data_IF_212640483248
#
_entry.id   IF_212640483248
#
_cell.length_a   1.000
_cell.length_b   1.000
_cell.length_c   1.000
_cell.angle_alpha   90.00
_cell.angle_beta   90.00
_cell.angle_gamma   90.00
#
_symmetry.space_group_name_H-M   'P 1'
#
loop_
_entity.id
_entity.type
_entity.pdbx_description
1 polymer ?
#
# COMPACT_ATOMS: atom_id res chain seq x y z
N UNK A 1 40.12 37.06 -5.18
CA UNK A 1 39.78 37.10 -6.57
C UNK A 1 38.41 35.97 -6.50
N UNK A 2 37.61 36.36 -6.65
CA UNK A 2 36.06 35.50 -7.55
C UNK A 2 36.61 35.32 -8.37
N UNK A 3 36.44 33.67 -8.56
CA UNK A 3 35.11 32.94 -9.90
C UNK A 3 34.32 32.21 -8.95
N UNK A 4 33.36 32.55 -9.01
CA UNK A 4 31.93 32.24 -9.45
C UNK A 4 31.50 32.01 -10.83
N UNK A 5 31.27 30.38 -11.22
CA UNK A 5 30.52 29.71 -12.36
C UNK A 5 28.96 29.90 -11.80
N UNK A 6 28.38 30.66 -12.61
CA UNK A 6 26.92 30.44 -12.74
C UNK A 6 26.29 30.24 -14.49
N UNK A 7 25.95 29.00 -14.18
CA UNK A 7 25.35 28.78 -15.68
C UNK A 7 23.85 28.59 -15.10
N UNK A 8 23.46 29.91 -15.70
CA UNK A 8 21.98 30.53 -16.01
C UNK A 8 21.30 29.91 -17.48
N UNK A 9 20.65 28.98 -17.77
CA UNK A 9 20.04 28.88 -19.05
C UNK A 9 19.00 28.43 -18.82
N UNK A 10 18.38 30.18 -19.47
CA UNK A 10 16.98 30.21 -19.80
C UNK A 10 16.11 29.54 -20.49
N UNK A 11 14.95 28.93 -20.05
CA UNK A 11 13.85 28.52 -21.34
C UNK A 11 12.45 29.52 -21.10
N UNK A 12 12.23 30.37 -21.82
CA UNK A 12 11.02 30.95 -22.29
C UNK A 12 10.60 30.74 -23.61
N UNK A 13 9.54 30.28 -23.97
CA UNK A 13 8.04 30.46 -24.33
C UNK A 13 7.65 29.96 -25.92
N UNK A 14 6.64 29.10 -26.00
CA UNK A 14 5.92 29.50 -27.02
C UNK A 14 4.79 29.04 -27.01
N UNK A 15 3.47 29.22 -26.16
CA UNK A 15 1.99 29.40 -26.31
C UNK A 15 1.62 29.50 -27.92
N UNK A 16 0.55 28.37 -28.03
CA UNK A 16 0.08 28.20 -29.85
C UNK A 16 -1.53 27.84 -28.95
N UNK A 17 -3.00 28.71 -28.90
CA UNK A 17 -3.68 28.57 -29.05
C UNK A 17 -4.09 27.83 -30.20
N UNK A 18 -4.70 27.09 -30.50
CA UNK A 18 -5.18 26.95 -31.89
C UNK A 18 -7.02 27.14 -31.63
N UNK A 19 -7.89 28.33 -32.20
CA UNK A 19 -9.36 28.39 -31.77
C UNK A 19 -9.63 28.55 -33.67
N UNK A 20 -10.78 28.36 -33.92
CA UNK A 20 -11.66 28.50 -35.05
C UNK A 20 -12.12 27.39 -36.38
N UNK A 21 -12.80 26.82 -36.78
CA UNK A 21 -14.10 27.00 -36.43
C UNK A 21 -15.05 26.51 -37.72
N UNK A 22 -16.45 26.01 -37.25
CA UNK A 22 -17.95 26.20 -37.97
C UNK A 22 -18.75 25.88 -37.79
N UNK A 23 -19.95 26.49 -37.59
CA UNK A 23 -21.05 27.19 -38.06
C UNK A 23 -21.94 26.06 -38.57
N UNK A 24 -23.42 26.24 -38.37
CA UNK A 24 -24.50 27.42 -38.07
C UNK A 24 -25.78 26.92 -38.24
N UNK A 25 -26.77 27.90 -37.71
CA UNK A 25 -27.84 27.90 -38.13
C UNK A 25 -29.43 27.39 -36.80
N UNK A 26 -29.77 29.11 -36.25
CA UNK A 26 -30.76 29.15 -35.96
C UNK A 26 -32.39 29.50 -36.64
N UNK A 27 -33.46 29.41 -36.85
CA UNK A 27 -33.69 30.39 -36.02
C UNK A 27 -35.25 30.26 -35.41
N UNK A 28 -35.85 31.04 -34.10
CA UNK A 28 -37.06 31.47 -33.80
C UNK A 28 -38.06 30.70 -33.21
N UNK A 29 -39.25 31.42 -31.97
CA UNK A 29 -39.67 32.59 -32.14
C UNK A 29 -40.08 32.70 -30.84
N UNK A 30 -40.31 34.14 -30.18
CA UNK A 30 -41.55 34.91 -29.36
C UNK A 30 -41.55 34.46 -27.75
N UNK A 31 -42.41 35.26 -26.84
CA UNK A 31 -41.90 36.20 -26.24
C UNK A 31 -43.37 36.20 -25.50
N UNK A 32 -43.16 37.42 -24.48
CA UNK A 32 -44.21 38.24 -23.27
C UNK A 32 -44.53 37.18 -21.91
N UNK A 33 -43.72 37.67 -21.04
CA UNK A 33 -44.36 38.61 -20.07
C UNK A 33 -45.51 37.99 -19.44
N UNK A 34 -45.77 38.26 -18.26
CA UNK A 34 -45.64 39.30 -17.01
C UNK A 34 -46.23 38.93 -15.70
N UNK A 35 -45.46 39.45 -14.91
CA UNK A 35 -46.10 39.47 -13.57
C UNK A 35 -46.57 38.31 -12.27
N UNK A 36 -45.50 38.48 -11.65
CA UNK A 36 -45.99 37.66 -9.81
C UNK A 36 -45.68 38.66 -9.16
N UNK A 37 -45.71 39.40 -7.79
CA UNK A 37 -45.41 40.12 -7.11
C UNK A 37 -44.30 39.86 -5.78
N UNK A 38 -43.51 40.67 -5.56
CA UNK A 38 -43.24 40.78 -4.08
C UNK A 38 -43.60 39.53 -2.83
N UNK A 39 -42.61 38.99 -2.30
CA UNK A 39 -41.89 39.25 -1.29
C UNK A 39 -41.12 37.79 -0.42
N UNK A 40 -40.61 37.74 0.47
CA UNK A 40 -39.40 37.89 1.19
C UNK A 40 -39.87 36.65 1.71
N UNK A 41 -38.63 35.09 1.72
CA UNK A 41 -38.00 34.97 2.99
C UNK A 41 -36.57 34.00 2.49
N UNK A 42 -35.44 34.35 3.23
CA UNK A 42 -34.49 32.88 3.34
C UNK A 42 -33.87 32.38 2.38
N UNK A 43 -32.50 32.69 2.41
CA UNK A 43 -32.03 31.73 1.32
C UNK A 43 -31.00 30.38 2.78
N UNK A 44 -32.05 29.47 2.61
CA UNK A 44 -30.88 28.43 2.80
C UNK A 44 -30.50 27.51 1.87
N UNK A 45 -29.08 27.89 1.82
CA UNK A 45 -28.00 27.44 0.80
C UNK A 45 -28.20 25.52 1.02
N UNK A 46 -28.49 25.52 -0.02
CA UNK A 46 -28.52 23.89 -0.22
C UNK A 46 -27.04 23.44 -0.55
N UNK A 47 -26.11 23.84 0.35
CA UNK A 47 -24.50 22.36 0.29
C UNK A 47 -25.08 21.32 -0.13
N UNK A 48 -24.87 21.16 -1.39
CA UNK A 48 -24.98 19.80 -1.98
C UNK A 48 -23.89 18.74 -0.84
N UNK A 49 -24.91 17.99 -0.03
CA UNK A 49 -24.37 16.89 0.10
C UNK A 49 -23.27 15.93 -0.05
N UNK A 50 -21.84 16.37 -0.09
CA UNK A 50 -20.57 15.58 -0.66
C UNK A 50 -21.16 14.38 0.13
N UNK A 51 -21.78 13.62 -0.09
CA UNK A 51 -22.22 11.88 0.40
C UNK A 51 -20.58 11.10 -0.40
N UNK A 52 -19.41 11.14 0.37
CA UNK A 52 -18.11 10.69 0.32
C UNK A 52 -18.30 9.30 0.06
N UNK A 53 -18.03 8.68 -0.96
CA UNK A 53 -17.97 7.25 -1.09
C UNK A 53 -17.32 6.58 -0.57
N UNK A 54 -17.96 6.00 0.63
CA UNK A 54 -17.63 4.40 1.21
C UNK A 54 -16.63 3.64 0.51
N UNK A 55 -15.62 3.81 0.19
CA UNK A 55 -14.96 2.66 -0.47
C UNK A 55 -14.76 1.97 0.12
N UNK A 56 -14.66 0.40 0.11
CA UNK A 56 -15.07 -1.01 0.71
C UNK A 56 -13.70 -1.79 0.37
N UNK A 57 -13.63 -2.53 1.30
CA UNK A 57 -12.14 -2.86 1.43
C UNK A 57 -11.94 -4.05 0.28
N UNK A 58 -10.60 -4.19 -0.60
CA UNK A 58 -11.08 -4.83 -2.17
C UNK A 58 -10.78 -6.00 -1.95
N UNK A 59 -11.82 -6.77 -2.89
CA UNK A 59 -12.34 -7.73 -2.65
C UNK A 59 -12.77 -8.98 -3.90
N UNK A 60 -12.38 -10.02 -3.96
CA UNK A 60 -13.00 -10.67 -4.97
C UNK A 60 -14.18 -11.98 -4.67
N UNK A 61 -14.78 -12.05 -5.42
CA UNK A 61 -15.78 -13.65 -5.40
C UNK A 61 -15.35 -15.09 -6.02
N UNK A 62 -15.00 -15.87 -5.42
CA UNK A 62 -14.88 -16.90 -6.60
C UNK A 62 -15.04 -18.25 -5.70
N UNK A 63 -15.43 -19.00 -6.82
CA UNK A 63 -16.29 -20.42 -6.31
C UNK A 63 -17.10 -20.87 -4.95
N UNK A 64 -17.91 -19.48 -4.90
CA UNK A 64 -18.86 -19.20 -3.75
C UNK A 64 -18.53 -18.69 -2.50
N UNK A 65 -17.10 -18.20 -2.57
CA UNK A 65 -16.47 -17.68 -1.65
C UNK A 65 -16.03 -16.25 -1.74
N UNK A 66 -16.14 -15.30 -0.80
CA UNK A 66 -16.05 -13.83 -0.65
C UNK A 66 -14.64 -13.47 0.15
N UNK A 67 -13.15 -13.46 -0.84
CA UNK A 67 -12.19 -12.75 -0.40
C UNK A 67 -11.68 -11.67 0.14
N UNK A 68 -11.43 -11.47 0.39
CA UNK A 68 -10.78 -9.80 1.13
C UNK A 68 -9.48 -9.04 1.36
N UNK A 69 -8.92 -8.53 0.39
CA UNK A 69 -7.61 -8.16 1.04
C UNK A 69 -6.99 -8.19 2.44
N UNK A 70 -6.25 -8.61 2.97
CA UNK A 70 -5.75 -8.59 4.26
C UNK A 70 -4.74 -7.38 4.60
N UNK A 71 -4.32 -6.81 3.72
CA UNK A 71 -3.19 -5.69 3.26
C UNK A 71 -1.83 -6.00 3.35
N UNK A 72 -1.55 -7.13 3.18
CA UNK A 72 -0.31 -7.98 3.23
C UNK A 72 0.22 -8.24 1.49
N UNK A 73 1.64 -8.97 1.50
CA UNK A 73 1.80 -9.04 -0.22
C UNK A 73 2.07 -10.62 0.54
N UNK A 74 1.63 -11.81 -0.44
CA UNK A 74 1.85 -13.27 -0.26
C UNK A 74 3.63 -13.56 -1.15
N UNK A 75 4.35 -13.59 0.04
CA UNK A 75 6.20 -13.96 -0.57
C UNK A 75 5.93 -15.43 -0.44
N UNK A 76 5.42 -16.31 -0.85
CA UNK A 76 5.39 -17.89 -0.91
C UNK A 76 5.45 -17.77 -2.29
N UNK A 77 4.29 -17.08 -3.20
CA UNK A 77 4.37 -17.24 -4.83
C UNK A 77 5.17 -18.06 -4.96
N UNK A 78 5.82 -19.07 -5.55
CA UNK A 78 6.96 -19.98 -6.52
C UNK A 78 6.40 -20.23 -7.50
N UNK A 79 5.17 -20.04 -8.66
CA UNK A 79 4.94 -20.64 -9.53
C UNK A 79 3.91 -19.43 -10.11
N UNK A 80 4.75 -18.58 -10.48
CA UNK A 80 3.65 -17.37 -11.97
C UNK A 80 2.71 -17.84 -12.55
N UNK A 81 2.46 -18.96 -12.25
CA UNK A 81 1.46 -20.07 -13.06
C UNK A 81 -0.17 -19.23 -12.38
N UNK A 82 -1.02 -18.40 -12.55
CA UNK A 82 -2.13 -18.27 -12.43
C UNK A 82 -3.21 -19.14 -12.76
N UNK A 83 -3.87 -19.42 -11.36
CA UNK A 83 -4.89 -20.58 -11.62
C UNK A 83 -6.75 -19.98 -12.35
N UNK A 84 -6.78 -18.76 -12.45
CA UNK A 84 -7.85 -18.01 -12.84
C UNK A 84 -7.94 -16.70 -13.03
N UNK A 85 -9.09 -15.84 -13.65
CA UNK A 85 -9.02 -14.49 -14.14
C UNK A 85 -10.18 -14.27 -13.27
N UNK A 86 -10.10 -12.63 -12.69
CA UNK A 86 -11.40 -11.94 -12.76
C UNK A 86 -11.93 -11.05 -13.75
N UNK A 87 -12.57 -10.86 -14.52
CA UNK A 87 -12.94 -10.46 -15.57
C UNK A 87 -13.96 -9.34 -15.33
N UNK A 88 -15.03 -9.20 -14.38
CA UNK A 88 -15.44 -8.06 -14.46
C UNK A 88 -15.85 -7.96 -12.85
N UNK A 89 -15.83 -5.98 -13.48
CA UNK A 89 -15.97 -5.19 -12.09
C UNK A 89 -17.09 -4.67 -11.33
N UNK A 90 -17.46 -5.01 -10.66
CA UNK A 90 -18.76 -4.03 -9.64
C UNK A 90 -17.93 -3.09 -9.13
N UNK A 91 -19.31 -1.98 -8.65
CA UNK A 91 -18.96 -0.49 -7.97
C UNK A 91 -18.19 -0.69 -6.46
N UNK A 92 -16.81 0.04 -6.09
CA UNK A 92 -16.06 -0.03 -5.55
C UNK A 92 -17.14 0.30 -3.90
N UNK A 93 -18.19 0.54 -3.73
CA UNK A 93 -18.76 0.75 -2.50
C UNK A 93 -19.54 -0.79 -2.19
N UNK A 94 -19.79 -1.53 -3.38
CA UNK A 94 -20.21 -3.17 -3.45
C UNK A 94 -19.17 -4.05 -3.08
N UNK A 95 -19.62 -5.11 -2.32
CA UNK A 95 -19.06 -6.50 -2.50
C UNK A 95 -19.26 -6.92 -3.38
N UNK A 96 -18.20 -7.95 -4.45
CA UNK A 96 -18.73 -8.64 -5.52
C UNK A 96 -19.61 -10.00 -5.05
N UNK A 97 -21.45 -10.04 -5.44
CA UNK A 97 -21.71 -11.38 -5.28
C UNK A 97 -21.50 -12.27 -6.55
N UNK A 98 -21.37 -12.24 -7.09
CA UNK A 98 -21.23 -13.55 -8.16
C UNK A 98 -19.34 -14.22 -8.21
N UNK A 99 -19.45 -15.26 -8.62
CA UNK A 99 -17.96 -15.55 -9.34
C UNK A 99 -17.80 -15.11 -10.44
N UNK A 100 -16.59 -14.38 -10.48
CA UNK A 100 -15.70 -13.74 -11.50
C UNK A 100 -15.56 -12.08 -11.20
N UNK A 101 -16.65 -11.80 -10.23
CA UNK A 101 -16.33 -10.31 -9.91
C UNK A 101 -15.24 -9.76 -8.51
N UNK A 102 -14.83 -8.63 -9.00
CA UNK A 102 -14.67 -7.83 -7.78
C UNK A 102 -14.71 -6.60 -7.88
N UNK A 103 -14.33 -5.58 -6.55
CA UNK A 103 -14.86 -4.34 -6.33
C UNK A 103 -13.65 -3.36 -6.24
N UNK A 104 -12.50 -3.67 -6.97
CA UNK A 104 -11.18 -3.21 -7.40
C UNK A 104 -10.95 -2.46 -9.32
N UNK A 105 -10.71 -3.72 -9.73
CA UNK A 105 -10.25 -4.04 -11.23
C UNK A 105 -10.26 -5.96 -11.70
N UNK A 106 -10.14 -5.91 -12.74
CA UNK A 106 -9.99 -6.82 -13.21
C UNK A 106 -8.21 -7.40 -12.67
N UNK A 107 -8.18 -8.96 -12.38
CA UNK A 107 -7.05 -9.29 -12.01
C UNK A 107 -6.66 -10.76 -12.22
N UNK A 108 -5.44 -11.59 -11.65
CA UNK A 108 -5.65 -12.85 -12.11
C UNK A 108 -5.65 -13.81 -10.52
N UNK A 109 -5.97 -14.48 -10.02
CA UNK A 109 -5.86 -15.35 -8.73
C UNK A 109 -4.90 -16.12 -9.04
N UNK A 110 -4.62 -17.26 -7.58
CA UNK A 110 -3.95 -18.82 -7.20
C UNK A 110 -4.62 -18.88 -6.00
N UNK A 111 -4.49 -20.20 -6.11
CA UNK A 111 -5.20 -21.02 -4.64
C UNK A 111 -4.14 -20.83 -3.69
N UNK A 112 -3.94 -20.49 -2.78
CA UNK A 112 -2.50 -20.36 -1.65
C UNK A 112 -2.84 -21.28 -0.73
N UNK A 113 -4.06 -21.70 0.00
CA UNK A 113 -4.18 -22.27 1.48
C UNK A 113 -6.04 -22.40 1.69
N UNK A 114 -6.25 -23.39 2.35
CA UNK A 114 -7.52 -23.23 2.64
C UNK A 114 -8.13 -21.78 3.65
N UNK A 115 -9.14 -20.79 2.61
CA UNK A 115 -9.49 -19.70 2.97
C UNK A 115 -8.19 -18.46 2.71
N UNK A 116 -7.49 -18.75 1.86
CA UNK A 116 -6.47 -17.77 0.95
C UNK A 116 -6.34 -18.19 -0.39
N UNK A 117 -6.51 -16.54 -0.85
CA UNK A 117 -6.12 -16.66 -2.32
C UNK A 117 -5.11 -15.67 -2.61
N UNK A 118 -4.62 -15.66 -3.14
CA UNK A 118 -3.50 -15.06 -3.52
C UNK A 118 -3.87 -13.76 -5.20
N UNK A 119 -4.04 -12.77 -4.95
CA UNK A 119 -4.32 -11.90 -5.80
C UNK A 119 -3.02 -11.26 -6.87
N UNK A 120 -2.70 -11.44 -7.77
CA UNK A 120 -2.09 -10.88 -8.72
C UNK A 120 -2.70 -9.11 -9.62
N UNK A 121 -2.40 -7.99 -9.07
CA UNK A 121 -2.86 -6.49 -9.21
C UNK A 121 -1.64 -5.73 -9.04
N UNK A 122 -1.58 -4.65 -9.84
CA UNK A 122 -0.61 -3.89 -9.84
C UNK A 122 1.18 -4.19 -9.69
N UNK A 123 1.39 -5.52 -10.37
CA UNK A 123 2.59 -6.44 -9.83
C UNK A 123 2.70 -6.67 -8.72
N UNK A 124 2.28 -6.80 -8.13
CA UNK A 124 1.91 -7.59 -6.74
C UNK A 124 1.00 -8.65 -6.24
N UNK A 125 1.94 -10.00 -5.80
CA UNK A 125 0.72 -10.53 -5.04
C UNK A 125 0.01 -10.63 -3.95
N UNK A 126 -0.69 -9.80 -3.80
CA UNK A 126 -1.79 -9.56 -2.68
C UNK A 126 -1.93 -10.75 -2.21
N UNK A 127 -2.06 -10.84 -1.11
CA UNK A 127 -2.89 -12.26 -0.01
C UNK A 127 -4.31 -11.92 0.07
N UNK A 128 -5.08 -12.69 -0.06
CA UNK A 128 -6.64 -12.43 0.11
C UNK A 128 -7.11 -13.39 1.53
N UNK A 129 -8.30 -13.74 1.77
CA UNK A 129 -8.89 -14.50 3.01
C UNK A 129 -10.56 -13.86 3.16
N UNK A 130 -10.78 -15.29 3.18
CA UNK A 130 -12.44 -15.43 3.62
C UNK A 130 -12.42 -14.63 5.27
N UNK A 131 -11.64 -14.88 6.18
CA UNK A 131 -12.33 -14.49 7.02
C UNK A 131 -10.90 -13.55 7.64
N UNK A 132 -10.62 -13.36 8.76
CA UNK A 132 -10.09 -12.35 9.58
C UNK A 132 -9.27 -12.68 11.14
N UNK A 133 -8.26 -13.86 10.00
CA UNK A 133 -7.27 -15.61 10.19
C UNK A 133 -5.80 -14.73 10.68
N UNK A 134 -5.45 -13.80 11.23
CA UNK A 134 -4.32 -13.11 11.58
C UNK A 134 -3.10 -14.32 11.36
N UNK A 135 -2.74 -15.15 12.62
CA UNK A 135 -1.89 -16.31 12.71
C UNK A 135 -1.75 -17.32 11.14
N UNK A 136 -2.99 -17.27 10.86
CA UNK A 136 -2.74 -18.11 9.44
C UNK A 136 -2.51 -17.18 8.39
N UNK A 137 -2.57 -15.97 8.27
CA UNK A 137 -1.97 -14.86 7.12
C UNK A 137 -0.34 -14.91 7.52
N UNK A 138 0.38 -14.45 8.76
CA UNK A 138 1.50 -14.64 9.05
C UNK A 138 2.73 -15.66 8.22
N UNK A 139 2.05 -16.59 7.64
CA UNK A 139 2.70 -17.91 7.30
C UNK A 139 3.12 -17.06 5.63
N UNK A 140 2.04 -16.47 4.72
CA UNK A 140 2.55 -16.31 3.59
C UNK A 140 3.54 -15.00 3.80
N UNK A 141 3.68 -14.17 4.77
CA UNK A 141 4.44 -12.77 4.91
C UNK A 141 5.33 -13.03 4.95
N UNK A 142 6.45 -12.61 4.41
CA UNK A 142 8.35 -11.95 4.12
C UNK A 142 8.46 -11.75 5.69
N UNK A 143 9.28 -12.84 6.63
CA UNK A 143 9.82 -12.01 7.76
C UNK A 143 10.75 -12.65 8.28
N UNK A 144 11.66 -12.11 9.17
CA UNK A 144 12.88 -12.08 10.12
C UNK A 144 12.96 -12.16 11.39
N UNK A 145 14.01 -12.84 12.18
CA UNK A 145 14.05 -12.55 13.59
C UNK A 145 15.46 -12.04 13.79
N UNK A 146 15.61 -11.07 14.78
CA UNK A 146 16.73 -10.53 15.38
C UNK A 146 16.74 -9.80 16.81
N UNK A 147 17.66 -9.65 17.34
CA UNK A 147 17.85 -8.62 18.17
C UNK A 147 18.15 -7.11 17.92
N UNK A 148 17.09 -6.28 18.74
CA UNK A 148 17.44 -5.01 18.29
C UNK A 148 18.30 -4.32 18.96
N UNK A 149 19.47 -3.67 18.44
CA UNK A 149 21.31 -3.02 18.68
C UNK A 149 20.58 -1.73 19.00
N UNK A 150 19.88 -1.13 18.29
CA UNK A 150 19.65 0.19 18.75
C UNK A 150 18.84 0.53 17.98
N UNK A 151 17.93 1.62 18.55
CA UNK A 151 16.55 2.56 18.04
C UNK A 151 16.75 3.71 17.70
N UNK A 152 16.74 4.22 16.61
CA UNK A 152 16.97 5.61 16.28
C UNK A 152 15.38 6.03 16.10
N UNK A 153 15.69 7.66 16.96
CA UNK A 153 14.89 8.73 16.68
C UNK A 153 15.09 9.80 16.14
N UNK A 154 13.74 10.47 15.83
CA UNK A 154 13.91 11.69 15.36
C UNK A 154 14.61 12.49 16.37
N UNK A 155 15.54 13.99 15.82
CA UNK A 155 16.40 14.76 16.50
C UNK A 155 14.38 15.49 17.42
N UNK A 156 14.01 15.60 16.40
CA UNK A 156 12.95 17.25 17.05
C UNK A 156 11.64 16.07 17.61
N UNK A 157 11.29 15.25 17.21
CA UNK A 157 9.69 14.84 18.05
C UNK A 157 10.04 14.18 18.87
N UNK A 158 11.44 13.12 18.74
CA UNK A 158 11.87 12.12 19.96
C UNK A 158 10.98 10.86 19.78
N UNK A 159 10.17 10.52 18.25
CA UNK A 159 9.67 9.47 18.04
C UNK A 159 10.83 8.82 17.48
N UNK A 160 10.63 7.17 17.57
CA UNK A 160 11.49 6.20 16.80
C UNK A 160 10.94 6.06 15.82
N UNK A 161 12.27 6.17 14.92
CA UNK A 161 12.05 6.07 12.91
C UNK A 161 12.68 5.00 12.49
N UNK A 162 13.67 4.45 13.60
CA UNK A 162 14.28 2.87 12.67
C UNK A 162 14.52 2.13 13.59
N UNK A 163 14.76 1.09 13.48
CA UNK A 163 15.70 0.05 13.92
C UNK A 163 16.73 -0.44 13.77
N UNK A 164 18.03 -0.73 14.67
CA UNK A 164 19.31 -1.07 13.97
C UNK A 164 18.56 -2.97 14.13
N UNK A 165 19.16 -3.53 13.56
CA UNK A 165 18.64 -5.41 13.71
C UNK A 165 20.11 -6.06 13.84
N UNK A 166 20.42 -7.31 14.70
CA UNK A 166 21.42 -7.65 14.54
C UNK A 166 21.23 -9.58 14.81
N UNK A 167 21.88 -9.72 14.05
CA UNK A 167 21.87 -12.00 15.04
C UNK A 167 20.78 -12.30 14.24
N UNK A 168 20.56 -11.96 12.58
CA UNK A 168 19.33 -12.34 12.09
C UNK A 168 19.37 -13.50 12.04
N UNK A 169 18.01 -13.84 11.71
CA UNK A 169 17.69 -15.12 11.42
C UNK A 169 16.60 -15.30 10.68
N UNK A 170 16.59 -15.67 9.09
CA UNK A 170 16.04 -15.82 8.22
C UNK A 170 14.83 -16.93 8.10
N UNK A 171 13.78 -17.30 7.73
CA UNK A 171 13.02 -18.53 7.44
C UNK A 171 13.45 -18.82 6.50
N UNK A 172 14.08 -20.22 5.89
CA UNK A 172 14.46 -20.99 4.69
C UNK A 172 13.56 -20.69 3.54
N UNK A 173 11.77 -20.34 3.80
CA UNK A 173 11.31 -20.09 2.35
C UNK A 173 11.13 -18.85 2.24
N UNK A 174 11.95 -17.94 2.60
CA UNK A 174 12.11 -16.39 2.78
C UNK A 174 13.73 -16.15 2.16
N UNK A 175 14.55 -16.95 2.61
CA UNK A 175 16.08 -16.76 2.64
C UNK A 175 16.38 -15.80 0.67
N UNK A 176 14.99 -16.06 0.37
CA UNK A 176 15.69 -15.46 -1.56
C UNK A 176 15.48 -14.20 -1.26
N UNK A 177 14.35 -13.55 -0.70
CA UNK A 177 14.59 -12.06 -0.91
C UNK A 177 15.98 -11.48 -0.86
N UNK A 178 16.73 -12.13 0.23
CA UNK A 178 18.20 -11.70 0.72
C UNK A 178 19.44 -12.28 -0.37
N UNK A 179 18.86 -12.70 -1.19
CA UNK A 179 19.69 -13.54 -2.30
C UNK A 179 20.55 -14.94 -2.15
N UNK A 180 22.08 -14.80 -2.72
CA UNK A 180 22.01 -16.27 -1.95
C UNK A 180 23.09 -16.69 -0.75
N UNK A 181 22.79 -15.57 0.47
CA UNK A 181 23.58 -15.73 1.01
C UNK A 181 23.10 -15.92 2.44
N UNK A 182 23.49 -17.13 3.02
CA UNK A 182 23.30 -17.80 4.15
C UNK A 182 23.61 -17.44 5.71
N UNK A 183 24.32 -16.68 5.66
CA UNK A 183 24.57 -15.96 6.98
C UNK A 183 24.64 -14.27 6.34
N UNK A 184 24.18 -13.46 7.78
CA UNK A 184 24.01 -12.54 7.55
C UNK A 184 24.37 -11.45 9.02
N UNK A 185 25.58 -11.63 8.70
CA UNK A 185 27.05 -10.19 9.46
C UNK A 185 26.31 -9.11 10.24
N UNK A 186 25.88 -8.49 9.26
CA UNK A 186 25.47 -7.12 8.91
C UNK A 186 24.43 -6.94 9.29
N UNK A 187 24.06 -5.68 10.33
CA UNK A 187 23.05 -5.39 10.93
C UNK A 187 21.20 -5.03 9.98
N UNK A 188 20.22 -5.30 10.06
CA UNK A 188 19.52 -4.89 9.24
C UNK A 188 18.98 -3.36 9.36
N UNK A 189 18.34 -2.57 8.52
CA UNK A 189 17.75 -1.48 9.36
C UNK A 189 16.09 -1.39 8.79
N UNK A 190 15.63 -1.04 9.54
CA UNK A 190 14.18 -1.48 9.64
C UNK A 190 13.37 0.09 9.75
N UNK A 191 12.95 0.52 8.73
CA UNK A 191 12.46 2.10 9.24
C UNK A 191 11.24 1.99 9.94
N UNK A 192 10.30 2.43 10.97
CA UNK A 192 9.19 2.61 11.14
C UNK A 192 8.39 3.61 10.89
N UNK A 193 7.85 3.71 9.65
CA UNK A 193 7.14 4.42 9.32
C UNK A 193 5.61 3.28 9.33
N UNK A 194 4.71 4.59 10.48
CA UNK A 194 3.21 3.42 10.70
C UNK A 194 3.51 2.13 11.19
N UNK A 195 4.51 1.61 11.91
CA UNK A 195 4.23 -0.05 12.00
C UNK A 195 4.24 -0.42 13.20
N UNK A 196 3.57 -1.11 13.75
CA UNK A 196 3.15 -1.86 15.10
C UNK A 196 4.10 -2.29 15.38
N UNK A 197 4.54 -1.93 16.87
CA UNK A 197 5.47 -2.56 17.59
C UNK A 197 4.70 -3.05 18.35
N UNK A 198 4.52 -4.54 19.12
CA UNK A 198 3.74 -4.94 19.79
C UNK A 198 4.36 -5.60 20.51
N UNK A 199 3.79 -6.66 21.78
CA UNK A 199 4.20 -7.66 22.63
C UNK A 199 2.66 -8.50 22.34
N UNK A 200 2.30 -9.79 22.06
CA UNK A 200 1.06 -10.36 21.78
C UNK A 200 0.26 -9.52 21.40
N UNK A 201 -0.55 -8.90 22.26
CA UNK A 201 -2.01 -7.77 21.62
C UNK A 201 -1.81 -6.06 22.39
N UNK A 202 -0.37 -6.20 23.03
CA UNK A 202 -0.13 -5.15 23.55
C UNK A 202 0.71 -4.03 22.76
N UNK A 203 0.39 -3.28 22.65
CA UNK A 203 1.24 -2.10 21.10
C UNK A 203 2.21 -1.60 23.07
N UNK A 204 3.34 -1.42 22.31
CA UNK A 204 4.95 -1.10 22.96
C UNK A 204 5.58 0.26 22.06
N UNK A 205 5.97 1.44 23.01
CA UNK A 205 6.68 2.05 22.53
C UNK A 205 8.28 1.30 22.04
N UNK A 206 8.62 1.71 20.58
CA UNK A 206 9.73 1.28 20.14
C UNK A 206 10.97 1.51 20.83
N UNK A 207 10.88 2.43 21.97
CA UNK A 207 12.28 3.08 22.72
C UNK A 207 12.42 2.19 23.69
N UNK A 208 11.34 0.88 23.50
CA UNK A 208 11.65 0.62 25.18
C UNK A 208 11.84 -0.93 24.50
N UNK A 209 12.54 -1.50 23.65
CA UNK A 209 12.94 -2.79 23.24
C UNK A 209 14.44 -2.72 22.26
N UNK A 210 15.44 -2.00 22.59
CA UNK A 210 16.40 -2.14 22.78
C UNK A 210 16.90 -3.49 23.61
N UNK A 211 18.08 -4.06 22.83
CA UNK A 211 18.23 -5.26 23.26
C UNK A 211 17.29 -6.87 23.62
N UNK A 212 16.04 -6.17 22.91
CA UNK A 212 14.94 -6.96 23.27
C UNK A 212 15.08 -8.07 21.69
N UNK A 213 14.51 -9.84 21.53
CA UNK A 213 14.39 -10.42 20.37
C UNK A 213 12.91 -9.79 19.97
N UNK A 214 13.14 -9.64 18.33
CA UNK A 214 11.88 -9.41 17.27
C UNK A 214 12.14 -10.16 16.42
N UNK A 215 10.50 -10.23 15.79
CA UNK A 215 10.31 -10.87 14.63
C UNK A 215 9.67 -9.31 14.06
N UNK A 216 10.10 -9.29 12.71
CA UNK A 216 9.64 -8.22 11.93
C UNK A 216 8.87 -8.65 10.67
N UNK A 217 8.13 -8.37 10.53
CA UNK A 217 6.88 -8.97 9.14
C UNK A 217 7.07 -7.46 8.07
N UNK A 218 7.43 -7.86 7.32
CA UNK A 218 7.55 -6.65 5.94
C UNK A 218 7.00 -7.25 4.08
N UNK A 219 7.12 -6.47 3.43
CA UNK A 219 6.30 -6.14 2.09
C UNK A 219 6.74 -7.19 1.37
N UNK A 220 8.30 -8.40 2.07
CA UNK A 220 9.23 -8.94 1.21
C UNK A 220 10.03 -7.84 0.15
N UNK A 221 10.17 -7.06 0.78
CA UNK A 221 11.07 -5.84 -0.51
C UNK A 221 12.51 -5.85 0.59
N UNK A 222 14.09 -5.83 0.19
CA UNK A 222 14.90 -5.50 0.75
C UNK A 222 15.99 -4.94 -0.12
N UNK A 223 16.88 -3.91 0.47
CA UNK A 223 17.81 -3.10 -0.37
C UNK A 223 19.23 -3.70 0.19
N UNK A 224 20.24 -3.05 -0.71
CA UNK A 224 21.30 -3.60 -0.29
C UNK A 224 21.62 -5.29 -0.41
N UNK A 225 20.89 -5.98 -0.83
CA UNK A 225 21.04 -7.49 -0.61
C UNK A 225 22.22 -8.20 -1.35
N UNK A 226 22.74 -7.14 -2.08
CA UNK A 226 24.23 -7.99 -3.02
C UNK A 226 25.61 -8.10 -2.34
N UNK A 227 25.69 -9.54 -1.86
CA UNK A 227 26.97 -9.96 -0.89
C UNK A 227 28.17 -9.27 -1.41
N UNK A 228 28.11 -8.38 -2.23
CA UNK A 228 29.85 -7.98 -2.62
C UNK A 228 29.59 -5.82 -1.72
N UNK A 229 28.56 -5.58 -1.23
CA UNK A 229 28.25 -4.46 -0.69
C UNK A 229 28.54 -4.84 0.63
N UNK A 230 29.39 -3.67 1.32
CA UNK A 230 29.65 -3.36 2.56
C UNK A 230 28.42 -2.75 3.29
N UNK A 231 26.99 -2.38 2.44
CA UNK A 231 26.16 -1.40 3.13
C UNK A 231 25.15 -2.28 3.75
N UNK A 232 24.50 -1.63 4.74
CA UNK A 232 23.43 -2.53 5.49
C UNK A 232 22.24 -2.52 4.59
N UNK A 233 21.43 -3.86 4.55
CA UNK A 233 20.64 -4.47 4.15
C UNK A 233 18.85 -3.47 4.86
N UNK A 234 18.90 -2.80 3.85
CA UNK A 234 17.14 -1.92 4.37
C UNK A 234 15.93 -2.51 4.23
N UNK A 235 15.20 -2.40 5.19
CA UNK A 235 13.47 -2.73 4.79
C UNK A 235 12.89 -1.14 5.20
N UNK A 236 12.06 -1.06 4.00
CA UNK A 236 11.50 -0.27 3.99
C UNK A 236 10.04 0.03 4.13
N UNK A 237 9.10 -0.78 4.37
CA UNK A 237 8.26 -1.08 4.51
C UNK A 237 8.19 -2.24 5.58
N UNK A 238 8.35 -2.54 7.12
CA UNK A 238 7.43 -2.82 7.93
C UNK A 238 6.54 -3.23 7.57
N UNK A 239 5.50 -3.83 8.17
CA UNK A 239 4.03 -4.50 8.90
C UNK A 239 3.92 -3.90 9.99
N UNK A 240 4.65 -4.83 10.33
CA UNK A 240 4.61 -5.39 12.29
C UNK A 240 5.85 -5.63 12.79
N UNK A 241 6.02 -5.23 13.71
CA UNK A 241 7.23 -5.62 15.04
C UNK A 241 6.43 -6.52 16.39
N UNK A 242 7.00 -7.75 16.16
CA UNK A 242 6.43 -8.49 17.14
C UNK A 242 7.82 -8.70 18.20
N UNK A 243 7.24 -8.24 19.44
CA UNK A 243 8.49 -8.63 20.80
C UNK A 243 8.54 -9.97 21.16
N UNK A 244 9.43 -10.63 20.96
CA UNK A 244 9.38 -12.42 21.41
C UNK A 244 9.76 -12.77 22.76
N UNK A 245 10.22 -11.50 23.67
CA UNK A 245 10.48 -11.83 25.06
C UNK A 245 9.51 -11.47 25.93
#
# INVERSE_FOLDING_TARGET
MKKFLLILMTLTIVMSAFACQKQNDAPNEKSEANETNESSETNELDEPDRTDEVTLISAVMVDGELYKDTGYINNLVKCGTMDGKIEKVVPTNEFPKNDGESNFDKCEYQYAGEGFLTVYYEGKYLLFSTGDIWDETKKYVANFTGTVEEVACDEDTKDATMLRIKDIDVPEEFKYIFGKNTEYPNPFLVKLDYVDVHNDRERIDPKEIEGKKVRVYFDGKAHNTELESSALITIDSAYEVEVLD
#
